data_IF_938635347681
#
_entry.id   IF_938635347681
#
_cell.length_a   1.000
_cell.length_b   1.000
_cell.length_c   1.000
_cell.angle_alpha   90.00
_cell.angle_beta   90.00
_cell.angle_gamma   90.00
#
_symmetry.space_group_name_H-M   'P 1'
#
loop_
_entity.id
_entity.type
_entity.pdbx_description
1 polymer ?
#
# COMPACT_ATOMS: atom_id res chain seq x y z
N UNK A 1 -10.80 -4.39 -16.93
CA UNK A 1 -11.39 -3.92 -15.73
C UNK A 1 -10.61 -3.88 -14.39
N UNK A 2 -9.83 -3.40 -13.53
CA UNK A 2 -9.20 -3.69 -12.10
C UNK A 2 -9.90 -4.39 -11.42
N UNK A 3 -10.17 -5.60 -10.78
CA UNK A 3 -10.49 -6.29 -9.64
C UNK A 3 -10.90 -5.46 -8.41
N UNK A 4 -11.50 -4.95 -7.84
CA UNK A 4 -11.41 -4.50 -6.54
C UNK A 4 -10.57 -5.08 -5.33
N UNK A 5 -10.35 -6.68 -5.09
CA UNK A 5 -10.27 -7.00 -4.53
C UNK A 5 -9.75 -8.73 -4.70
N UNK A 6 -9.04 -9.54 -4.40
CA UNK A 6 -8.89 -11.18 -5.04
C UNK A 6 -8.90 -11.64 -3.60
N UNK A 7 -9.83 -12.83 -3.46
CA UNK A 7 -9.70 -13.73 -2.27
C UNK A 7 -8.02 -14.67 -2.03
N UNK A 8 -7.90 -14.25 -1.16
CA UNK A 8 -6.51 -14.70 -0.76
C UNK A 8 -6.67 -16.38 0.40
N UNK A 9 -7.31 -16.58 0.76
CA UNK A 9 -8.31 -17.45 2.00
C UNK A 9 -8.87 -18.51 1.50
N UNK A 10 -8.60 -19.95 1.86
CA UNK A 10 -9.41 -20.36 1.70
C UNK A 10 -10.91 -21.06 2.45
N UNK A 11 -10.91 -20.44 3.70
CA UNK A 11 -11.71 -20.80 4.28
C UNK A 11 -13.08 -19.81 3.95
N UNK A 12 -14.53 -19.90 4.08
CA UNK A 12 -15.72 -19.30 4.57
C UNK A 12 -15.20 -17.71 5.02
N UNK A 13 -15.36 -16.60 4.34
CA UNK A 13 -15.56 -15.36 4.57
C UNK A 13 -16.87 -14.08 4.33
N UNK A 14 -16.95 -13.29 4.76
CA UNK A 14 -18.00 -12.16 4.61
C UNK A 14 -18.04 -11.97 3.15
N UNK A 15 -18.94 -11.27 2.13
CA UNK A 15 -19.07 -10.75 0.68
C UNK A 15 -18.38 -9.36 0.88
N UNK A 16 -17.50 -8.99 -0.45
CA UNK A 16 -16.57 -8.01 0.10
C UNK A 16 -17.19 -6.47 -0.30
N UNK A 17 -18.63 -6.92 -0.83
CA UNK A 17 -19.55 -5.67 0.04
C UNK A 17 -19.63 -5.51 1.30
N UNK A 18 -19.51 -6.00 2.22
CA UNK A 18 -19.40 -5.84 3.56
C UNK A 18 -18.25 -5.03 4.07
N UNK A 19 -16.85 -4.87 3.21
CA UNK A 19 -15.99 -3.97 3.39
C UNK A 19 -16.10 -2.45 2.15
N UNK A 20 -17.09 -2.35 2.20
CA UNK A 20 -17.44 -0.77 0.78
C UNK A 20 -16.90 0.33 2.33
N UNK A 21 -17.28 0.40 3.26
CA UNK A 21 -17.11 1.86 4.31
C UNK A 21 -15.60 1.76 4.53
N UNK A 22 -14.42 0.77 4.40
CA UNK A 22 -13.28 0.52 4.84
C UNK A 22 -12.18 1.27 3.82
N UNK A 23 -11.34 1.74 4.49
CA UNK A 23 -10.36 3.18 3.94
C UNK A 23 -9.74 2.06 2.54
N UNK A 24 -9.41 0.73 2.74
CA UNK A 24 -8.82 0.15 1.41
C UNK A 24 -9.33 0.04 0.12
N UNK A 25 -10.90 0.14 0.82
CA UNK A 25 -12.04 -0.77 -0.45
C UNK A 25 -11.84 0.70 -0.96
N UNK A 26 -12.58 1.69 -0.43
CA UNK A 26 -12.74 3.26 -1.04
C UNK A 26 -11.69 3.78 -1.80
N UNK A 27 -10.61 3.56 -1.35
CA UNK A 27 -9.39 4.18 -1.74
C UNK A 27 -8.95 3.32 -3.36
N UNK A 28 -9.31 2.03 -2.63
CA UNK A 28 -9.18 1.13 -4.65
C UNK A 28 -10.30 1.28 -5.04
N UNK A 29 -11.71 1.58 -5.03
CA UNK A 29 -12.90 2.18 -6.23
C UNK A 29 -12.06 3.37 -6.74
N UNK A 30 -11.30 4.59 -6.09
CA UNK A 30 -11.31 5.94 -6.45
C UNK A 30 -10.35 6.07 -7.03
N UNK A 31 -9.05 4.97 -7.08
CA UNK A 31 -7.97 4.92 -8.37
C UNK A 31 -8.66 4.27 -9.17
N UNK A 32 -9.29 3.04 -9.04
CA UNK A 32 -10.33 2.30 -10.33
C UNK A 32 -11.33 3.37 -11.47
N UNK A 33 -11.71 4.41 -10.30
CA UNK A 33 -12.43 5.87 -11.09
C UNK A 33 -11.51 6.35 -11.72
N UNK A 34 -9.86 6.40 -11.84
CA UNK A 34 -9.13 7.07 -12.33
C UNK A 34 -9.15 8.83 -11.20
N UNK A 35 -9.95 8.87 -9.95
CA UNK A 35 -9.29 9.75 -9.19
C UNK A 35 -8.24 9.93 -8.65
N UNK A 36 -7.89 10.99 -8.57
CA UNK A 36 -6.24 10.90 -8.05
C UNK A 36 -5.93 11.05 -6.25
N UNK A 37 -5.46 10.29 -5.72
CA UNK A 37 -5.08 10.50 -4.10
C UNK A 37 -5.03 11.60 -3.56
N UNK A 38 -5.49 12.20 -2.64
CA UNK A 38 -4.82 12.86 -1.85
C UNK A 38 -3.71 12.52 -0.99
N UNK A 39 -3.09 13.77 0.10
CA UNK A 39 -2.04 13.87 0.59
C UNK A 39 -2.35 12.40 1.75
N UNK A 40 -3.40 12.47 2.63
CA UNK A 40 -3.32 11.51 3.69
C UNK A 40 -3.54 10.52 3.21
N UNK A 41 -4.31 10.14 2.25
CA UNK A 41 -4.68 8.91 1.67
C UNK A 41 -2.91 7.82 1.32
N UNK A 42 -2.51 8.69 0.05
CA UNK A 42 -1.20 8.55 0.00
C UNK A 42 0.07 7.67 1.35
N UNK A 43 -0.29 8.91 2.04
CA UNK A 43 0.67 8.31 3.73
C UNK A 43 0.01 6.76 4.14
N UNK A 44 -1.29 6.95 4.27
CA UNK A 44 -2.10 5.39 4.49
C UNK A 44 -1.79 4.42 3.87
N UNK A 45 -2.08 4.74 2.59
CA UNK A 45 -1.74 3.29 1.72
C UNK A 45 0.02 3.03 2.16
N UNK A 46 1.09 3.91 2.35
CA UNK A 46 2.45 3.54 2.35
C UNK A 46 2.38 3.40 3.76
N UNK A 47 1.54 3.64 4.71
CA UNK A 47 1.92 2.79 6.08
C UNK A 47 0.79 1.80 6.01
N UNK A 48 0.05 1.31 5.45
CA UNK A 48 -0.93 0.17 5.14
C UNK A 48 -0.14 -0.77 4.60
N UNK A 49 0.75 -0.80 4.02
CA UNK A 49 1.51 -1.85 3.07
C UNK A 49 2.68 -2.10 3.61
N UNK A 50 3.52 -1.51 4.65
CA UNK A 50 4.45 -1.43 5.26
C UNK A 50 4.14 -2.14 6.29
N UNK A 51 3.51 -2.07 6.90
CA UNK A 51 2.89 -2.25 8.59
C UNK A 51 2.49 -3.94 8.09
N UNK A 52 1.90 -4.24 7.57
CA UNK A 52 1.83 -6.04 6.94
C UNK A 52 2.33 -6.83 6.69
N UNK A 53 2.00 -8.22 6.91
CA UNK A 53 3.26 -9.14 6.60
C UNK A 53 2.95 -9.69 5.38
N UNK A 54 1.49 -9.48 5.05
CA UNK A 54 0.90 -10.80 3.85
C UNK A 54 1.44 -10.29 2.63
N UNK A 55 1.56 -9.08 1.97
CA UNK A 55 1.40 -8.56 0.72
C UNK A 55 2.53 -7.40 1.05
N UNK A 56 3.65 -7.24 -0.36
CA UNK A 56 4.03 -5.98 -0.69
C UNK A 56 4.20 -4.86 -0.99
N UNK A 57 2.71 -5.42 -2.37
CA UNK A 57 2.27 -4.35 -2.87
C UNK A 57 0.56 -4.10 -2.93
N UNK A 58 0.30 -4.75 -1.54
CA UNK A 58 -1.42 -4.91 -1.64
C UNK A 58 -1.71 -5.02 0.02
N UNK A 59 -2.90 -4.61 -0.05
CA UNK A 59 -3.63 -4.54 1.86
C UNK A 59 -4.69 -5.53 2.11
N UNK A 60 -3.83 -6.56 3.12
CA UNK A 60 -5.28 -7.72 3.45
C UNK A 60 -6.03 -6.75 4.10
N UNK A 61 -7.31 -7.35 4.12
CA UNK A 61 -8.90 -7.41 4.59
C UNK A 61 -9.37 -8.03 4.50
N UNK A 62 -10.12 -8.89 5.89
CA UNK A 62 -11.30 -9.74 5.76
C UNK A 62 -11.10 -10.90 4.81
N UNK A 63 -9.84 -11.34 4.15
CA UNK A 63 -9.92 -12.52 3.38
C UNK A 63 -9.16 -12.21 2.27
N UNK A 64 -9.58 -11.07 1.99
CA UNK A 64 -9.17 -10.56 0.70
C UNK A 64 -7.89 -9.84 0.30
N UNK A 65 -7.33 -9.68 -0.65
CA UNK A 65 -6.45 -8.22 -1.22
C UNK A 65 -6.48 -7.32 -2.00
N UNK A 66 -6.36 -5.94 -1.50
CA UNK A 66 -6.51 -4.74 -2.22
C UNK A 66 -4.97 -4.64 -3.22
N UNK A 67 -5.43 -4.61 -4.57
CA UNK A 67 -3.76 -4.72 -5.02
C UNK A 67 -3.64 -3.00 -5.36
N UNK A 68 -2.67 -2.54 -5.14
CA UNK A 68 -1.96 -1.44 -5.59
C UNK A 68 -0.15 -1.26 -5.87
N UNK A 69 -0.33 -2.40 -6.94
CA UNK A 69 1.00 -2.45 -7.65
C UNK A 69 1.10 -1.69 -8.88
N UNK A 70 0.17 -0.81 -9.11
CA UNK A 70 0.01 0.31 -10.32
C UNK A 70 0.41 1.29 -9.96
N UNK A 71 0.54 2.02 -8.25
CA UNK A 71 0.47 3.18 -8.06
C UNK A 71 1.77 3.17 -7.16
N UNK A 72 2.00 1.76 -6.42
CA UNK A 72 3.54 2.00 -5.54
C UNK A 72 4.90 1.75 -6.23
N UNK A 73 5.48 2.64 -5.81
CA UNK A 73 6.98 2.28 -6.25
C UNK A 73 8.08 1.79 -5.46
N UNK A 74 8.83 1.15 -5.62
CA UNK A 74 10.14 0.28 -4.91
C UNK A 74 11.28 1.58 -4.52
N UNK A 75 11.66 1.85 -2.88
CA UNK A 75 12.83 2.22 -2.51
C UNK A 75 13.75 1.25 -1.79
N UNK A 76 14.97 1.69 -1.91
CA UNK A 76 15.85 1.16 -1.17
C UNK A 76 15.66 2.55 0.04
N UNK A 77 16.06 2.12 1.42
CA UNK A 77 16.14 2.95 2.16
C UNK A 77 17.39 2.74 2.87
N UNK A 78 18.34 3.08 2.88
CA UNK A 78 19.55 3.15 3.97
C UNK A 78 19.56 4.51 5.47
N UNK A 79 19.51 3.27 6.66
CA UNK A 79 18.99 4.27 8.00
C UNK A 79 19.74 3.13 9.21
N UNK A 80 20.60 3.69 9.54
CA UNK A 80 21.01 3.20 11.03
C UNK A 80 22.08 2.18 10.47
N UNK A 81 22.55 2.05 9.89
CA UNK A 81 23.70 1.06 9.18
C UNK A 81 22.94 0.12 8.56
N UNK A 82 21.58 -0.18 8.25
CA UNK A 82 20.87 -0.98 7.88
C UNK A 82 20.60 -0.51 5.99
N UNK A 83 20.11 -1.36 4.83
CA UNK A 83 18.72 -1.13 4.22
C UNK A 83 17.81 -1.80 4.36
N UNK A 84 17.04 -1.40 3.89
CA UNK A 84 15.83 -2.13 3.55
C UNK A 84 14.71 -1.56 2.36
N UNK A 85 14.11 -2.95 2.33
CA UNK A 85 13.33 -2.89 0.93
C UNK A 85 12.17 -1.73 1.27
N UNK A 86 11.24 -0.87 0.59
CA UNK A 86 9.94 -0.51 1.16
C UNK A 86 9.23 -0.06 -0.52
N UNK A 87 8.01 0.02 -0.04
CA UNK A 87 6.61 0.50 -1.08
C UNK A 87 6.08 1.44 -0.78
N UNK A 88 5.81 2.59 -1.41
CA UNK A 88 5.42 3.77 -1.30
C UNK A 88 4.72 4.43 -2.31
N UNK A 89 3.76 4.83 -2.43
CA UNK A 89 3.32 6.06 -3.61
C UNK A 89 4.27 7.12 -3.76
N UNK A 90 5.03 8.04 -3.55
CA UNK A 90 5.83 8.86 -3.12
C UNK A 90 6.90 8.68 -1.93
N UNK A 91 8.39 9.49 -2.52
CA UNK A 91 9.07 9.58 -1.42
C UNK A 91 9.04 10.39 -0.46
N UNK A 92 8.26 11.23 -0.47
CA UNK A 92 7.06 12.07 0.67
C UNK A 92 6.61 11.41 1.37
N UNK A 93 5.99 10.30 0.87
CA UNK A 93 5.16 9.80 1.89
C UNK A 93 5.55 8.69 2.70
N UNK A 94 6.73 7.88 1.74
CA UNK A 94 8.16 7.24 2.31
C UNK A 94 8.72 8.27 4.07
N UNK A 95 8.87 9.07 3.51
CA UNK A 95 9.67 9.82 4.58
C UNK A 95 8.37 10.18 6.01
N UNK A 96 7.32 10.06 5.72
CA UNK A 96 6.12 10.29 6.46
C UNK A 96 6.02 9.01 7.30
N UNK A 97 6.46 7.77 6.77
CA UNK A 97 6.54 6.76 7.56
C UNK A 97 7.68 6.09 8.19
N UNK A 98 8.71 6.47 7.63
CA UNK A 98 9.96 6.34 8.48
C UNK A 98 10.13 7.24 9.34
N UNK A 99 10.98 7.03 10.60
CA UNK A 99 10.73 7.58 11.74
C UNK A 99 12.74 7.85 11.79
N UNK A 100 13.01 9.33 12.07
CA UNK A 100 14.53 9.48 12.48
C UNK A 100 15.40 10.05 11.31
N UNK A 101 16.67 10.07 11.79
CA UNK A 101 17.13 10.62 10.19
C UNK A 101 17.70 9.66 9.47
N UNK A 102 17.46 9.75 8.10
CA UNK A 102 17.51 8.83 7.18
C UNK A 102 18.69 9.23 6.19
N UNK A 103 19.84 8.51 6.36
CA UNK A 103 20.56 8.55 5.09
C UNK A 103 20.98 8.69 3.85
N UNK A 104 20.18 7.61 3.10
CA UNK A 104 19.41 7.56 1.60
C UNK A 104 18.29 7.28 1.54
N UNK A 105 17.79 7.34 0.12
CA UNK A 105 16.40 6.84 -0.19
C UNK A 105 16.95 7.28 -1.87
N UNK A 106 17.11 5.69 -2.06
CA UNK A 106 16.76 5.28 -3.64
C UNK A 106 15.38 5.00 -4.29
N UNK A 107 15.32 5.29 -5.42
CA UNK A 107 13.86 4.85 -5.91
C UNK A 107 14.51 4.04 -7.63
N UNK A 108 13.90 3.09 -6.70
CA UNK A 108 13.97 1.79 -7.88
C UNK A 108 12.95 2.04 -9.24
N UNK A 109 13.88 1.77 -10.09
CA UNK A 109 12.97 2.03 -11.52
C UNK A 109 13.70 1.10 -12.37
N UNK A 110 12.27 -0.08 -12.22
CA UNK A 110 13.00 -1.16 -13.50
C UNK A 110 12.92 -0.73 -15.03
#
# INVERSE_FOLDING_TARGET
MTPIATRFVDWDIPELSTLQNSMVYQLRQQLNDGVPMCRQQKNWLTNSVNRNTYFKKGVPLGGYRFDFSDVLKRFFVKQYGHIAEYYAVDKTSLRAFLCGRIDEIIEITD
#
